data_IF_696790799520
#
_entry.id   IF_696790799520
#
_cell.length_a   1.000
_cell.length_b   1.000
_cell.length_c   1.000
_cell.angle_alpha   90.00
_cell.angle_beta   90.00
_cell.angle_gamma   90.00
#
_symmetry.space_group_name_H-M   'P 1'
#
loop_
_entity.id
_entity.type
_entity.pdbx_description
1 polymer ?
#
# COMPACT_ATOMS: atom_id res chain seq x y z
N UNK A 1 18.80 -42.66 19.07
CA UNK A 1 18.33 -41.88 17.85
C UNK A 1 16.69 -41.49 17.32
N UNK A 2 16.11 -42.64 17.59
CA UNK A 2 15.08 -42.65 16.45
C UNK A 2 13.76 -41.86 17.71
N UNK A 3 14.02 -41.66 19.02
CA UNK A 3 12.67 -41.30 20.08
C UNK A 3 13.52 -39.84 19.91
N UNK A 4 14.54 -38.86 19.57
CA UNK A 4 14.40 -37.80 19.72
C UNK A 4 14.01 -37.15 18.73
N UNK A 5 13.41 -37.79 17.44
CA UNK A 5 12.89 -37.32 16.35
C UNK A 5 10.96 -36.95 16.33
N UNK A 6 10.78 -37.60 17.91
CA UNK A 6 9.73 -37.17 17.57
C UNK A 6 9.04 -36.22 19.00
N UNK A 7 10.00 -35.54 19.25
CA UNK A 7 9.99 -34.22 20.35
C UNK A 7 9.89 -32.85 19.27
N UNK A 8 8.52 -32.55 19.10
CA UNK A 8 7.80 -31.81 18.13
C UNK A 8 8.65 -30.47 18.18
N UNK A 9 9.74 -29.92 18.90
CA UNK A 9 10.85 -28.70 19.26
C UNK A 9 11.50 -28.67 18.07
N UNK A 10 11.96 -30.36 18.43
CA UNK A 10 13.16 -30.55 17.68
C UNK A 10 13.41 -30.43 15.67
N UNK A 11 11.78 -30.33 15.34
CA UNK A 11 11.16 -30.74 14.23
C UNK A 11 11.62 -29.26 13.51
N UNK A 12 11.18 -28.14 14.58
CA UNK A 12 11.01 -26.74 13.96
C UNK A 12 12.53 -26.53 13.74
N UNK A 13 13.89 -26.62 14.58
CA UNK A 13 14.93 -26.52 14.48
C UNK A 13 15.50 -26.40 12.89
N UNK A 14 15.59 -27.64 12.31
CA UNK A 14 15.93 -27.33 10.66
C UNK A 14 15.02 -26.26 9.74
N UNK A 15 13.89 -26.16 10.18
CA UNK A 15 13.63 -24.71 8.94
C UNK A 15 14.20 -23.19 10.07
N UNK A 16 14.17 -23.09 10.87
CA UNK A 16 14.74 -22.15 11.39
C UNK A 16 16.39 -21.74 11.22
N UNK A 17 16.94 -23.29 11.07
CA UNK A 17 18.30 -22.80 10.75
C UNK A 17 18.64 -22.51 8.98
N UNK A 18 17.68 -23.29 8.48
CA UNK A 18 17.44 -23.12 6.87
C UNK A 18 16.69 -21.76 6.96
N UNK A 19 15.87 -21.07 7.07
CA UNK A 19 15.39 -19.51 6.75
C UNK A 19 15.71 -18.55 7.28
N UNK A 20 16.93 -18.84 8.36
CA UNK A 20 17.58 -17.45 9.20
C UNK A 20 18.60 -17.07 8.92
N UNK A 21 19.51 -17.90 8.14
CA UNK A 21 20.66 -16.89 6.82
C UNK A 21 19.96 -16.64 5.26
N UNK A 22 18.75 -17.41 5.13
CA UNK A 22 18.46 -16.88 3.68
C UNK A 22 17.35 -15.56 4.20
N UNK A 23 16.96 -15.50 5.31
CA UNK A 23 15.86 -14.57 5.32
C UNK A 23 16.60 -12.93 5.62
N UNK A 24 18.25 -13.36 6.53
CA UNK A 24 19.01 -12.51 6.61
C UNK A 24 19.60 -11.34 4.99
N UNK A 25 19.90 -12.57 4.23
CA UNK A 25 20.10 -12.30 2.88
C UNK A 25 18.87 -11.44 2.42
N UNK A 26 17.56 -11.77 2.40
CA UNK A 26 16.40 -11.18 1.93
C UNK A 26 16.48 -9.55 2.76
N UNK A 27 16.88 -9.60 3.76
CA UNK A 27 16.53 -8.34 4.74
C UNK A 27 17.46 -7.56 4.33
N UNK A 28 18.71 -8.49 3.44
CA UNK A 28 19.88 -7.15 3.53
C UNK A 28 19.59 -6.26 2.27
N UNK A 29 19.35 -7.30 1.11
CA UNK A 29 18.56 -6.67 -0.36
C UNK A 29 17.56 -5.70 -0.24
N UNK A 30 16.60 -6.13 0.79
CA UNK A 30 15.41 -5.22 0.92
C UNK A 30 15.65 -4.19 1.11
N UNK A 31 16.57 -3.85 2.23
CA UNK A 31 16.91 -2.37 3.06
C UNK A 31 17.93 -1.82 2.32
N UNK A 32 18.88 -2.43 1.69
CA UNK A 32 19.79 -1.49 0.73
C UNK A 32 18.90 -1.28 -0.50
N UNK A 33 18.07 -1.78 -1.69
CA UNK A 33 17.41 -1.57 -2.13
C UNK A 33 16.15 -0.31 -1.85
N UNK A 34 16.05 -0.50 -0.74
CA UNK A 34 14.90 0.69 0.09
C UNK A 34 15.82 2.08 0.50
N UNK A 35 16.95 1.62 0.70
CA UNK A 35 18.24 2.68 1.39
C UNK A 35 18.45 3.73 -0.11
N UNK A 36 18.69 3.13 -1.26
CA UNK A 36 18.28 3.71 -2.55
C UNK A 36 17.44 4.26 -2.85
N UNK A 37 16.22 3.98 -3.05
CA UNK A 37 14.94 4.35 -3.14
C UNK A 37 14.54 5.41 -2.13
N UNK A 38 14.67 5.61 -1.21
CA UNK A 38 14.78 6.91 -0.18
C UNK A 38 15.79 7.99 -0.36
N UNK A 39 16.98 7.62 -0.26
CA UNK A 39 18.14 8.43 -0.87
C UNK A 39 17.92 9.05 -2.13
N UNK A 40 17.08 8.41 -3.17
CA UNK A 40 16.94 9.18 -5.02
C UNK A 40 15.73 10.10 -4.65
N UNK A 41 14.54 9.12 -3.89
CA UNK A 41 13.91 10.21 -3.65
C UNK A 41 13.98 11.22 -2.94
N UNK A 42 14.70 11.75 -2.09
CA UNK A 42 15.06 12.76 -1.45
C UNK A 42 15.46 14.01 -2.07
N UNK A 43 16.58 13.13 -2.87
CA UNK A 43 16.96 14.00 -4.14
C UNK A 43 15.83 14.82 -4.58
N UNK A 44 15.25 13.61 -5.25
CA UNK A 44 14.16 14.22 -6.07
C UNK A 44 13.41 15.00 -6.15
N UNK A 45 12.83 15.11 -4.56
CA UNK A 45 12.05 15.85 -4.04
C UNK A 45 12.35 17.49 -3.46
N UNK A 46 14.02 17.34 -3.10
CA UNK A 46 14.76 18.70 -2.84
C UNK A 46 15.00 19.30 -4.39
N UNK A 47 15.61 18.48 -5.37
CA UNK A 47 15.56 19.25 -6.75
C UNK A 47 14.45 20.16 -7.15
N UNK A 48 13.15 19.08 -7.24
CA UNK A 48 11.79 19.74 -7.62
C UNK A 48 11.27 20.79 -6.54
N UNK A 49 11.29 20.86 -5.21
CA UNK A 49 11.12 21.59 -4.43
C UNK A 49 11.90 23.22 -4.82
N UNK A 50 13.02 23.03 -5.52
CA UNK A 50 13.98 24.04 -5.72
C UNK A 50 13.60 24.81 -6.69
N UNK A 51 13.36 24.10 -8.05
CA UNK A 51 12.93 24.07 -9.30
C UNK A 51 11.51 23.91 -9.74
N UNK A 52 10.55 24.58 -8.87
CA UNK A 52 8.88 24.07 -8.73
C UNK A 52 8.48 24.32 -10.54
N UNK A 53 9.14 25.08 -11.25
CA UNK A 53 8.84 24.90 -12.97
C UNK A 53 9.01 23.56 -13.39
N UNK A 54 9.60 22.91 -13.07
CA UNK A 54 9.95 21.12 -13.51
C UNK A 54 8.13 20.77 -13.60
N UNK A 55 7.64 21.34 -12.85
CA UNK A 55 5.94 20.27 -12.83
C UNK A 55 5.32 20.57 -14.56
N UNK A 56 5.76 22.08 -14.96
CA UNK A 56 5.62 22.03 -16.42
C UNK A 56 6.27 20.84 -17.45
N UNK A 57 7.16 19.96 -17.06
CA UNK A 57 7.71 19.07 -17.57
C UNK A 57 7.03 17.75 -17.23
N UNK A 58 6.16 17.48 -16.48
CA UNK A 58 5.10 16.71 -16.15
C UNK A 58 5.04 15.61 -17.04
N UNK A 59 4.34 16.58 -18.02
CA UNK A 59 4.14 15.58 -19.44
C UNK A 59 5.11 14.82 -20.59
N UNK A 60 6.18 15.65 -20.42
CA UNK A 60 7.63 14.82 -20.73
C UNK A 60 8.49 13.76 -19.98
N UNK A 61 8.25 14.09 -18.45
CA UNK A 61 8.62 12.92 -17.54
C UNK A 61 7.51 11.90 -17.63
N UNK A 62 6.43 12.11 -17.67
CA UNK A 62 5.17 11.00 -17.65
C UNK A 62 5.46 9.84 -18.66
N UNK A 63 5.49 10.92 -20.13
CA UNK A 63 6.11 9.96 -21.73
C UNK A 63 7.67 9.39 -21.26
N UNK A 64 8.26 9.98 -20.79
CA UNK A 64 9.27 9.13 -20.83
C UNK A 64 9.38 7.97 -19.78
N UNK A 65 8.68 7.77 -18.72
CA UNK A 65 8.29 6.81 -17.60
C UNK A 65 7.57 5.89 -18.93
N UNK A 66 6.49 6.17 -19.34
CA UNK A 66 5.79 4.91 -19.90
C UNK A 66 6.37 4.54 -21.35
N UNK A 67 7.35 5.63 -22.13
CA UNK A 67 8.47 5.23 -22.88
C UNK A 67 9.10 3.65 -22.32
N UNK A 68 9.71 3.87 -21.34
CA UNK A 68 10.79 3.03 -20.66
C UNK A 68 10.16 1.55 -20.02
N UNK A 69 8.85 1.64 -19.71
CA UNK A 69 8.00 0.53 -19.20
C UNK A 69 7.44 -0.24 -20.25
N UNK A 70 7.60 0.59 -21.67
CA UNK A 70 6.86 -0.12 -23.15
C UNK A 70 7.59 -1.00 -23.57
N UNK A 71 8.84 -0.46 -23.26
CA UNK A 71 10.03 -0.92 -24.23
C UNK A 71 10.87 -2.07 -23.22
N UNK A 72 11.03 -2.00 -22.09
CA UNK A 72 12.07 -2.94 -21.41
C UNK A 72 10.91 -3.55 -20.08
N UNK A 73 9.58 -2.99 -19.52
CA UNK A 73 8.94 -3.04 -18.55
C UNK A 73 7.58 -4.11 -18.90
N UNK A 74 7.02 -4.48 -19.76
CA UNK A 74 6.01 -4.75 -20.39
C UNK A 74 5.47 -6.05 -19.48
N UNK A 75 6.55 -7.01 -19.03
CA UNK A 75 6.41 -8.16 -18.40
C UNK A 75 6.49 -7.59 -16.65
N UNK A 76 6.64 -6.63 -16.32
CA UNK A 76 6.36 -6.40 -15.07
C UNK A 76 5.45 -5.21 -14.89
N UNK A 77 4.78 -4.55 -15.62
CA UNK A 77 3.74 -3.43 -15.53
C UNK A 77 2.94 -3.54 -14.62
N UNK A 78 2.26 -5.09 -14.21
CA UNK A 78 1.20 -5.05 -13.43
C UNK A 78 1.88 -4.74 -12.08
N UNK A 79 3.20 -4.35 -11.64
CA UNK A 79 3.87 -4.02 -10.35
C UNK A 79 3.28 -5.06 -9.18
N UNK A 80 2.99 -4.28 -8.01
CA UNK A 80 2.25 -5.46 -6.99
C UNK A 80 1.19 -6.57 -7.21
N UNK A 81 0.71 -6.54 -8.21
CA UNK A 81 -0.56 -7.54 -8.60
C UNK A 81 0.16 -9.04 -9.19
N UNK A 82 1.22 -8.77 -10.16
CA UNK A 82 2.49 -9.28 -10.10
C UNK A 82 2.92 -10.08 -9.25
N UNK A 83 3.38 -9.54 -7.92
CA UNK A 83 3.91 -10.15 -6.77
C UNK A 83 3.14 -11.24 -6.02
N UNK A 84 1.53 -10.52 -5.92
CA UNK A 84 0.33 -11.30 -5.61
C UNK A 84 -0.17 -13.04 -6.32
N UNK A 85 0.43 -12.72 -7.89
CA UNK A 85 0.03 -13.27 -8.95
C UNK A 85 0.85 -14.47 -8.58
N UNK A 86 2.28 -13.95 -8.78
CA UNK A 86 3.69 -15.12 -8.83
C UNK A 86 3.52 -15.85 -7.03
N UNK A 87 3.07 -15.54 -6.03
CA UNK A 87 2.93 -15.77 -4.99
C UNK A 87 2.05 -17.00 -4.60
N UNK A 88 0.58 -16.97 -5.50
CA UNK A 88 -0.63 -17.70 -5.20
C UNK A 88 -0.26 -18.96 -6.57
N UNK A 89 0.02 -18.41 -7.75
CA UNK A 89 -0.08 -18.85 -8.76
C UNK A 89 1.50 -19.14 -9.35
N UNK A 90 2.29 -19.69 -8.84
CA UNK A 90 3.64 -19.40 -9.07
C UNK A 90 3.67 -19.82 -10.80
N UNK A 91 4.21 -19.25 -11.79
CA UNK A 91 4.63 -19.17 -13.17
C UNK A 91 6.15 -19.28 -13.16
N UNK A 92 6.65 -17.84 -13.28
CA UNK A 92 7.70 -17.97 -13.85
C UNK A 92 8.72 -16.48 -12.67
N UNK A 93 9.89 -16.96 -12.52
CA UNK A 93 10.47 -15.99 -11.91
C UNK A 93 10.61 -14.33 -12.09
N UNK A 94 10.19 -13.45 -10.79
CA UNK A 94 9.83 -12.02 -11.09
C UNK A 94 11.46 -11.53 -11.94
N UNK A 95 11.61 -11.02 -13.12
CA UNK A 95 13.08 -10.65 -13.38
C UNK A 95 13.36 -9.28 -12.97
N UNK A 96 14.49 -9.49 -12.40
CA UNK A 96 15.71 -8.74 -11.57
C UNK A 96 15.32 -7.30 -12.39
N UNK A 97 14.98 -7.29 -13.82
CA UNK A 97 15.12 -5.56 -13.91
C UNK A 97 13.64 -5.09 -13.60
N UNK A 98 12.81 -5.73 -12.98
CA UNK A 98 11.59 -4.92 -12.06
C UNK A 98 12.00 -4.15 -11.02
N UNK A 99 13.38 -4.41 -10.05
CA UNK A 99 13.49 -3.36 -9.10
C UNK A 99 14.11 -1.70 -9.60
N UNK A 100 14.82 -2.08 -10.72
CA UNK A 100 15.53 -0.70 -11.60
C UNK A 100 14.70 -0.15 -12.06
N UNK A 101 13.80 -0.74 -12.91
CA UNK A 101 12.61 0.26 -13.44
C UNK A 101 11.90 0.63 -12.77
N UNK A 102 11.23 -0.20 -11.03
CA UNK A 102 10.36 0.66 -10.57
C UNK A 102 10.92 1.63 -9.82
N UNK A 103 12.14 1.55 -9.53
CA UNK A 103 12.59 2.68 -8.74
C UNK A 103 12.99 4.05 -9.78
N UNK A 104 13.41 3.69 -11.10
CA UNK A 104 13.14 5.30 -11.75
C UNK A 104 11.84 5.43 -12.22
N UNK A 105 11.19 4.60 -12.30
CA UNK A 105 9.60 5.51 -12.75
C UNK A 105 9.44 6.13 -11.70
N UNK A 106 9.55 5.51 -10.49
CA UNK A 106 8.86 6.46 -8.98
C UNK A 106 9.66 7.37 -9.48
N UNK A 107 11.08 7.52 -9.16
CA UNK A 107 12.15 9.02 -9.21
C UNK A 107 11.77 9.78 -10.16
N UNK A 108 11.34 9.38 -11.28
CA UNK A 108 10.71 10.12 -12.31
C UNK A 108 9.54 11.02 -11.89
N UNK A 109 8.76 9.99 -11.62
CA UNK A 109 6.95 10.67 -11.22
C UNK A 109 7.22 11.75 -10.22
N UNK A 110 8.37 11.53 -9.15
CA UNK A 110 8.47 12.20 -8.05
C UNK A 110 9.02 13.92 -8.21
N UNK A 111 10.12 13.62 -9.24
CA UNK A 111 11.35 14.75 -9.80
C UNK A 111 10.26 15.81 -10.31
N UNK A 112 8.88 15.01 -11.38
CA UNK A 112 8.74 16.13 -12.52
C UNK A 112 6.94 16.16 -11.73
N UNK A 113 6.78 15.93 -10.38
CA UNK A 113 5.62 16.50 -9.37
C UNK A 113 4.63 15.59 -9.37
N UNK A 114 4.07 14.36 -10.04
CA UNK A 114 3.58 13.22 -9.52
C UNK A 114 3.19 12.80 -8.43
N UNK A 115 1.66 12.74 -7.94
CA UNK A 115 0.55 12.74 -6.97
C UNK A 115 0.77 11.25 -6.49
N UNK A 116 2.37 10.37 -5.77
CA UNK A 116 2.40 9.71 -5.85
C UNK A 116 3.00 8.85 -4.17
N UNK A 117 2.97 7.65 -3.72
CA UNK A 117 3.73 6.85 -3.34
C UNK A 117 5.10 6.20 -3.34
N UNK A 118 6.17 5.87 -2.51
CA UNK A 118 7.22 5.08 -2.23
C UNK A 118 7.38 3.18 -1.86
N UNK A 119 6.19 3.15 -1.08
CA UNK A 119 6.09 1.68 -0.85
C UNK A 119 5.82 0.59 -1.56
N UNK A 120 5.03 0.71 -2.27
CA UNK A 120 4.63 -0.29 -3.53
C UNK A 120 6.05 -0.23 -3.94
N UNK A 121 7.23 0.89 -4.50
CA UNK A 121 8.30 0.45 -5.38
C UNK A 121 9.22 -0.80 -4.18
N UNK A 122 8.93 -0.10 -3.17
CA UNK A 122 9.85 -1.25 -2.32
C UNK A 122 9.32 -2.16 -1.85
N UNK A 123 8.13 -2.53 -2.15
CA UNK A 123 7.88 -4.02 -2.27
C UNK A 123 8.26 -4.91 -3.47
N UNK A 124 7.91 -4.15 -4.54
CA UNK A 124 8.13 -4.54 -5.73
C UNK A 124 10.00 -4.97 -5.76
N UNK A 125 10.61 -3.48 -5.23
CA UNK A 125 12.07 -4.16 -5.45
C UNK A 125 12.65 -5.35 -4.48
N UNK A 126 12.31 -5.08 -2.93
CA UNK A 126 12.41 -6.48 -2.21
C UNK A 126 12.00 -7.91 -2.55
N UNK A 127 10.59 -8.13 -3.24
CA UNK A 127 9.92 -9.04 -3.68
C UNK A 127 10.63 -9.85 -5.24
N UNK A 128 10.81 -9.07 -6.08
CA UNK A 128 11.74 -9.53 -7.19
C UNK A 128 13.34 -9.59 -6.88
N UNK A 129 13.54 -8.85 -5.92
CA UNK A 129 15.37 -9.49 -5.57
C UNK A 129 15.42 -10.66 -4.40
N UNK A 130 14.22 -10.66 -3.79
CA UNK A 130 14.52 -12.01 -3.11
C UNK A 130 13.96 -13.18 -3.94
N UNK A 131 13.34 -13.11 -4.96
CA UNK A 131 13.28 -13.82 -6.15
C UNK A 131 14.25 -14.16 -7.02
N UNK A 132 15.22 -13.97 -7.05
CA UNK A 132 16.45 -14.35 -7.83
C UNK A 132 17.14 -15.28 -7.16
N UNK A 133 17.10 -15.38 -5.67
CA UNK A 133 17.80 -16.22 -4.31
C UNK A 133 16.57 -17.81 -5.14
N UNK A 134 15.44 -17.69 -5.77
CA UNK A 134 14.94 -19.10 -6.13
C UNK A 134 15.58 -19.66 -7.28
N UNK A 135 16.44 -19.03 -8.19
CA UNK A 135 17.33 -19.64 -8.88
C UNK A 135 18.50 -20.41 -8.31
N UNK A 136 19.14 -19.74 -7.43
CA UNK A 136 19.96 -19.86 -6.89
C UNK A 136 20.11 -20.99 -5.62
N UNK A 137 18.92 -21.01 -5.07
CA UNK A 137 18.61 -21.78 -3.89
C UNK A 137 17.84 -23.24 -4.41
N UNK A 138 17.08 -23.08 -5.76
CA UNK A 138 16.43 -24.33 -6.73
C UNK A 138 14.79 -24.23 -5.42
N UNK A 139 14.65 -23.37 -5.51
CA UNK A 139 13.31 -23.02 -4.52
C UNK A 139 12.08 -23.36 -5.83
N UNK A 140 10.99 -24.14 -5.16
CA UNK A 140 9.62 -24.34 -6.16
C UNK A 140 8.71 -24.32 -4.56
N UNK A 141 7.43 -23.90 -5.43
CA UNK A 141 6.15 -23.85 -4.84
C UNK A 141 5.85 -22.77 -3.30
N UNK A 142 6.03 -23.71 -1.84
CA UNK A 142 5.74 -23.04 -0.72
C UNK A 142 7.07 -22.54 -0.28
N UNK A 143 8.33 -22.99 -0.91
CA UNK A 143 9.57 -22.01 -0.16
C UNK A 143 10.02 -20.87 -1.35
N UNK A 144 9.81 -20.61 -2.24
CA UNK A 144 9.40 -19.72 -3.26
C UNK A 144 8.30 -18.55 -3.11
N UNK A 145 7.32 -18.85 -2.28
CA UNK A 145 6.10 -18.46 -1.70
C UNK A 145 7.07 -17.25 -0.43
N UNK A 146 6.77 -18.27 0.46
CA UNK A 146 7.48 -17.93 1.40
C UNK A 146 9.02 -16.36 1.43
N UNK A 147 9.86 -16.86 0.40
CA UNK A 147 10.96 -16.03 -0.06
C UNK A 147 10.28 -14.58 -0.15
N UNK A 148 9.22 -14.58 -1.05
CA UNK A 148 8.63 -13.62 -2.13
C UNK A 148 7.55 -12.74 -0.93
N UNK A 149 7.53 -13.62 -0.01
CA UNK A 149 6.08 -12.76 1.31
C UNK A 149 7.54 -12.31 2.14
N UNK A 150 8.48 -12.66 2.61
CA UNK A 150 9.82 -12.14 3.06
C UNK A 150 10.35 -11.18 2.59
N UNK A 151 10.60 -11.15 1.18
CA UNK A 151 10.64 -9.91 0.22
C UNK A 151 9.90 -8.90 0.64
N UNK A 152 8.55 -9.02 0.16
CA UNK A 152 7.39 -7.94 0.70
C UNK A 152 7.54 -7.45 2.20
N UNK A 153 7.79 -8.14 3.02
CA UNK A 153 7.59 -7.78 4.44
C UNK A 153 8.98 -6.68 4.90
N UNK A 154 9.35 -7.00 4.24
CA UNK A 154 11.71 -7.07 4.19
C UNK A 154 11.40 -5.06 3.50
N UNK A 155 10.83 -5.49 2.60
CA UNK A 155 10.18 -3.61 1.62
C UNK A 155 10.10 -2.89 2.46
N UNK A 156 8.56 -3.39 2.96
CA UNK A 156 7.53 -2.74 3.53
C UNK A 156 8.39 -2.43 5.46
N UNK A 157 8.88 -2.62 5.87
CA UNK A 157 9.25 -2.47 7.29
C UNK A 157 10.19 -1.67 6.70
N UNK A 158 11.31 -1.88 5.57
CA UNK A 158 12.67 -0.70 5.95
C UNK A 158 12.20 0.30 5.07
N UNK A 159 10.85 0.92 4.46
CA UNK A 159 10.68 2.20 4.33
C UNK A 159 10.01 2.90 5.03
N UNK A 160 9.01 2.04 6.25
CA UNK A 160 8.44 2.92 7.08
C UNK A 160 9.43 2.61 8.70
N UNK A 161 10.37 1.87 8.73
CA UNK A 161 10.54 1.44 10.08
C UNK A 161 10.01 0.86 11.26
N UNK A 162 8.87 -0.02 11.11
CA UNK A 162 8.12 -0.97 11.44
C UNK A 162 8.08 -2.25 10.83
N UNK A 163 9.08 -2.67 11.57
CA UNK A 163 9.49 -4.34 11.50
C UNK A 163 8.04 -4.39 11.35
N UNK A 164 7.34 -5.11 12.75
CA UNK A 164 6.13 -5.93 13.45
C UNK A 164 4.95 -5.71 11.94
N UNK A 165 4.39 -4.19 12.04
CA UNK A 165 3.74 -4.23 10.70
C UNK A 165 3.62 -4.74 9.50
N UNK A 166 5.53 -4.52 9.15
CA UNK A 166 6.47 -4.98 7.70
C UNK A 166 5.92 -6.59 7.37
N UNK A 167 6.31 -7.07 8.82
CA UNK A 167 6.32 -8.88 9.01
C UNK A 167 4.70 -9.33 8.70
N UNK A 168 3.60 -8.90 9.32
CA UNK A 168 2.41 -8.94 9.23
C UNK A 168 1.63 -8.88 8.32
N UNK A 169 2.24 -7.38 7.28
CA UNK A 169 1.81 -6.53 6.10
C UNK A 169 2.00 -7.98 4.96
N UNK A 170 3.14 -8.41 5.33
CA UNK A 170 3.28 -9.14 4.02
C UNK A 170 2.53 -10.24 4.07
N UNK A 171 2.30 -10.97 5.15
CA UNK A 171 1.31 -12.42 5.14
C UNK A 171 -0.02 -12.07 4.93
N UNK A 172 -0.47 -10.93 5.77
CA UNK A 172 -1.74 -10.33 5.22
C UNK A 172 -2.72 -10.11 4.16
N UNK A 173 -1.35 -9.19 3.40
CA UNK A 173 -1.66 -8.82 2.15
C UNK A 173 -2.04 -9.78 0.99
N UNK A 174 -1.71 -10.94 1.04
CA UNK A 174 -1.66 -11.71 0.58
C UNK A 174 -3.21 -12.63 -0.44
N UNK A 175 -4.33 -12.15 0.88
CA UNK A 175 -5.52 -12.98 1.47
C UNK A 175 -6.62 -12.31 2.17
N UNK A 176 -7.82 -11.90 1.36
CA UNK A 176 -8.65 -11.22 2.69
C UNK A 176 -9.39 -12.38 3.76
N UNK A 177 -9.19 -11.95 4.90
CA UNK A 177 -9.60 -13.03 5.92
C UNK A 177 -8.33 -14.00 6.07
N UNK A 178 -7.28 -14.41 5.74
CA UNK A 178 -6.55 -15.12 5.77
C UNK A 178 -5.55 -15.06 5.91
N UNK A 179 -4.37 -15.51 6.74
CA UNK A 179 -3.07 -15.36 6.99
C UNK A 179 -2.53 -16.70 7.19
N UNK A 180 -0.90 -16.64 6.83
CA UNK A 180 -0.64 -17.82 6.45
C UNK A 180 1.09 -17.88 7.29
N UNK A 181 0.52 -18.54 8.32
CA UNK A 181 2.05 -18.57 9.26
C UNK A 181 3.21 -18.66 8.93
N UNK A 182 3.25 -19.59 7.83
CA UNK A 182 4.03 -20.69 7.27
C UNK A 182 6.03 -19.67 6.90
N UNK A 183 5.10 -18.15 6.51
CA UNK A 183 6.46 -17.07 6.15
C UNK A 183 6.37 -16.50 7.36
N UNK A 184 5.98 -16.59 8.66
CA UNK A 184 6.12 -15.87 9.98
C UNK A 184 7.21 -15.18 9.90
N UNK A 185 8.06 -16.48 10.34
CA UNK A 185 9.68 -16.17 10.78
C UNK A 185 10.27 -15.73 9.74
N UNK A 186 10.44 -16.18 8.86
CA UNK A 186 11.45 -15.28 7.63
C UNK A 186 10.54 -13.85 7.55
N UNK A 187 9.54 -13.55 7.32
CA UNK A 187 8.85 -12.80 7.03
C UNK A 187 9.69 -11.37 8.78
N UNK A 188 9.45 -12.02 9.42
CA UNK A 188 9.85 -11.48 10.73
C UNK A 188 11.52 -11.27 10.04
N UNK A 189 12.54 -11.80 10.35
CA UNK A 189 14.12 -11.69 10.53
C UNK A 189 14.27 -10.72 8.66
N UNK A 190 13.54 -10.64 8.00
CA UNK A 190 13.45 -9.99 6.64
C UNK A 190 13.43 -8.73 6.81
N UNK A 191 11.99 -8.43 7.78
CA UNK A 191 11.85 -7.04 8.17
C UNK A 191 12.62 -5.99 9.06
N UNK A 192 12.80 -6.98 10.20
CA UNK A 192 13.91 -6.65 11.39
C UNK A 192 15.19 -6.07 10.64
N UNK A 193 16.14 -6.87 9.21
CA UNK A 193 17.22 -6.83 8.90
C UNK A 193 17.03 -5.79 7.97
N UNK A 194 15.87 -5.24 6.92
CA UNK A 194 15.37 -5.12 6.14
C UNK A 194 15.70 -3.21 6.86
N UNK A 195 15.05 -3.13 7.52
CA UNK A 195 15.03 -2.01 8.87
C UNK A 195 16.20 -1.63 8.88
N UNK A 196 17.24 -2.32 9.81
CA UNK A 196 19.00 -1.77 10.14
C UNK A 196 19.42 -1.80 9.05
N UNK A 197 19.54 -2.27 7.91
CA UNK A 197 20.40 -2.17 7.15
C UNK A 197 20.17 -0.42 6.36
N UNK A 198 18.59 -0.17 6.13
CA UNK A 198 18.22 1.54 6.11
C UNK A 198 18.76 2.14 6.47
N UNK A 199 18.66 1.99 8.24
CA UNK A 199 19.43 2.83 9.06
C UNK A 199 20.96 2.92 9.15
N UNK A 200 21.50 1.96 8.61
CA UNK A 200 23.26 2.06 8.66
C UNK A 200 23.47 2.20 7.39
N UNK A 201 22.10 3.16 6.67
CA UNK A 201 23.11 3.98 5.34
C UNK A 201 22.88 5.32 5.85
N UNK A 202 22.33 5.61 7.25
CA UNK A 202 21.95 6.87 7.74
C UNK A 202 20.59 7.41 7.40
N UNK A 203 20.03 6.69 6.75
CA UNK A 203 18.95 7.22 6.59
C UNK A 203 17.78 7.29 7.94
N UNK A 204 16.87 7.98 7.80
CA UNK A 204 15.87 7.96 9.04
C UNK A 204 14.54 8.23 8.72
N UNK A 205 13.88 7.25 9.35
CA UNK A 205 12.30 7.25 8.92
C UNK A 205 11.56 8.87 9.85
N UNK A 206 10.33 9.19 9.09
CA UNK A 206 9.64 10.32 9.73
C UNK A 206 9.00 9.87 10.79
N UNK A 207 9.48 10.75 11.96
CA UNK A 207 9.13 11.07 13.43
C UNK A 207 7.58 11.38 12.95
N UNK A 208 6.56 10.82 13.46
CA UNK A 208 5.35 11.16 13.75
C UNK A 208 4.70 11.60 15.13
N UNK A 209 4.18 12.93 15.58
CA UNK A 209 3.71 12.84 16.74
C UNK A 209 2.93 12.14 17.24
N UNK A 210 3.31 11.63 18.41
CA UNK A 210 2.31 11.18 19.25
C UNK A 210 0.96 11.81 20.07
N UNK A 211 0.02 11.36 20.32
CA UNK A 211 -0.96 11.97 20.74
C UNK A 211 -0.74 13.02 22.45
N UNK A 212 -0.53 14.01 22.14
CA UNK A 212 -0.42 14.31 24.34
C UNK A 212 -1.01 13.21 25.13
N UNK A 213 -2.20 13.29 24.95
CA UNK A 213 -3.49 12.38 25.87
C UNK A 213 -4.09 11.66 24.86
N UNK A 214 -4.02 10.73 25.22
CA UNK A 214 -5.37 9.59 24.95
C UNK A 214 -6.23 9.70 26.19
N UNK A 215 -7.06 10.00 25.65
CA UNK A 215 -8.42 9.84 26.48
C UNK A 215 -8.79 8.60 26.47
N UNK A 216 -9.38 8.68 28.09
CA UNK A 216 -9.86 6.96 28.46
C UNK A 216 -11.10 6.61 27.45
N UNK A 217 -11.25 5.44 27.70
CA UNK A 217 -12.40 4.88 27.46
C UNK A 217 -13.40 5.32 27.73
N UNK A 218 -14.15 5.83 26.65
CA UNK A 218 -15.66 6.35 27.39
C UNK A 218 -16.53 5.78 26.43
N UNK A 219 -17.93 5.71 26.30
CA UNK A 219 -18.69 5.71 25.28
C UNK A 219 -18.72 6.17 24.35
N UNK A 220 -18.92 7.72 24.45
CA UNK A 220 -19.08 8.49 23.50
C UNK A 220 -17.20 8.36 21.98
N UNK A 221 -16.37 8.41 23.35
CA UNK A 221 -15.22 7.93 22.49
C UNK A 221 -14.77 6.46 21.20
N UNK A 222 -15.49 5.91 21.85
CA UNK A 222 -15.38 4.57 21.24
C UNK A 222 -16.75 4.81 20.21
N UNK A 223 -18.12 5.43 20.23
CA UNK A 223 -19.24 5.98 19.05
C UNK A 223 -17.97 6.52 17.92
N UNK A 224 -17.02 7.40 18.64
CA UNK A 224 -16.60 8.26 17.37
C UNK A 224 -15.36 7.83 16.74
N UNK A 225 -14.78 6.91 17.53
CA UNK A 225 -13.61 5.56 16.62
C UNK A 225 -14.53 4.77 15.69
N UNK A 226 -15.91 4.50 16.23
CA UNK A 226 -16.57 3.61 15.24
C UNK A 226 -16.95 4.37 13.83
N UNK A 227 -17.36 5.11 13.86
CA UNK A 227 -17.75 6.30 13.27
C UNK A 227 -16.79 6.98 12.19
N UNK A 228 -15.43 7.09 12.59
CA UNK A 228 -14.38 8.05 12.16
C UNK A 228 -14.27 6.30 11.61
N UNK A 229 -14.23 5.30 11.68
CA UNK A 229 -13.32 4.07 11.01
C UNK A 229 -14.37 3.89 9.97
N UNK A 230 -15.64 4.04 9.82
CA UNK A 230 -16.83 4.01 8.89
C UNK A 230 -16.58 4.71 8.10
N UNK A 231 -16.21 6.20 8.14
CA UNK A 231 -15.76 7.17 7.07
C UNK A 231 -14.52 6.68 6.51
N UNK A 232 -13.81 5.71 6.99
CA UNK A 232 -12.32 5.60 6.67
C UNK A 232 -12.12 4.85 5.49
N UNK A 233 -12.90 3.57 5.97
CA UNK A 233 -13.71 2.59 4.97
C UNK A 233 -14.17 3.20 4.05
N UNK A 234 -15.18 3.79 3.85
CA UNK A 234 -16.08 4.40 2.50
C UNK A 234 -14.75 5.15 1.92
N UNK A 235 -13.85 6.24 2.22
CA UNK A 235 -12.86 7.47 1.51
C UNK A 235 -11.74 6.23 1.00
N UNK A 236 -11.71 4.60 1.69
CA UNK A 236 -10.60 3.57 1.04
C UNK A 236 -10.82 2.89 -0.09
N UNK A 237 -12.58 2.67 0.02
CA UNK A 237 -13.31 1.99 -0.95
C UNK A 237 -13.23 3.29 -2.23
N UNK A 238 -13.98 4.47 -1.97
CA UNK A 238 -13.64 5.50 -3.02
C UNK A 238 -12.70 5.64 -3.88
N UNK A 239 -11.02 5.95 -2.85
CA UNK A 239 -10.30 5.74 -3.86
C UNK A 239 -9.52 4.91 -4.84
N UNK A 240 -9.79 3.65 -4.20
CA UNK A 240 -9.61 2.19 -4.73
C UNK A 240 -10.38 2.19 -6.31
N UNK A 241 -11.98 2.55 -5.88
CA UNK A 241 -12.45 2.60 -7.17
C UNK A 241 -12.65 3.50 -8.13
N UNK A 242 -12.21 4.84 -7.75
CA UNK A 242 -11.83 6.02 -8.74
C UNK A 242 -10.23 5.94 -9.24
N UNK A 243 -9.02 5.37 -8.79
CA UNK A 243 -8.34 4.97 -9.59
C UNK A 243 -8.20 4.32 -10.54
N UNK A 244 -9.10 3.05 -10.45
CA UNK A 244 -9.58 1.83 -11.25
C UNK A 244 -10.25 2.53 -11.94
N UNK A 245 -11.16 3.35 -11.87
CA UNK A 245 -11.73 4.04 -13.28
C UNK A 245 -10.65 4.67 -13.70
N UNK A 246 -10.39 5.87 -13.23
CA UNK A 246 -9.43 6.90 -14.50
C UNK A 246 -8.21 5.43 -14.65
N UNK A 247 -7.83 4.26 -14.20
CA UNK A 247 -6.87 3.68 -15.20
C UNK A 247 -7.83 3.14 -16.57
N UNK A 248 -8.50 2.25 -16.33
CA UNK A 248 -9.42 1.82 -17.17
C UNK A 248 -9.95 3.01 -18.56
N UNK A 249 -10.42 3.82 -18.12
CA UNK A 249 -10.68 5.01 -18.82
C UNK A 249 -9.11 5.41 -19.63
N UNK A 250 -8.21 5.40 -18.96
CA UNK A 250 -7.04 5.81 -19.97
C UNK A 250 -6.60 4.65 -20.92
N UNK A 251 -6.70 3.42 -20.28
CA UNK A 251 -6.55 2.51 -20.94
C UNK A 251 -7.49 2.08 -22.50
N UNK A 252 -8.25 2.36 -21.62
CA UNK A 252 -9.57 2.28 -23.24
C UNK A 252 -9.27 3.42 -23.99
N UNK A 253 -9.06 4.64 -24.15
CA UNK A 253 -9.04 6.12 -24.55
C UNK A 253 -7.97 5.99 -25.68
N UNK A 254 -6.76 5.51 -24.51
CA UNK A 254 -5.40 5.77 -25.30
C UNK A 254 -4.71 4.60 -25.95
N UNK A 255 -4.52 4.19 -26.72
CA UNK A 255 -4.01 3.19 -27.19
C UNK A 255 -2.81 2.97 -27.00
N UNK A 256 -1.96 4.03 -27.38
CA UNK A 256 -0.16 3.97 -27.51
C UNK A 256 -0.22 4.20 -25.50
N UNK A 257 0.37 3.15 -24.48
CA UNK A 257 0.37 3.08 -23.46
C UNK A 257 1.45 4.47 -22.99
N UNK A 258 2.51 5.11 -23.61
CA UNK A 258 3.47 6.55 -23.68
C UNK A 258 2.32 7.24 -23.48
N UNK A 259 1.30 7.48 -24.21
CA UNK A 259 0.63 8.81 -23.68
C UNK A 259 -0.29 8.86 -22.88
N UNK A 260 -0.29 8.09 -22.29
CA UNK A 260 -1.37 7.90 -20.95
C UNK A 260 -0.90 8.89 -19.78
N UNK A 261 0.19 8.63 -19.47
CA UNK A 261 1.22 9.64 -18.72
C UNK A 261 1.74 10.61 -19.01
N UNK A 262 1.43 11.14 -20.25
CA UNK A 262 1.72 12.48 -21.02
C UNK A 262 0.65 13.37 -20.91
N UNK A 263 -0.92 12.41 -21.26
CA UNK A 263 -1.91 13.21 -21.06
C UNK A 263 -2.56 13.82 -19.71
N UNK A 264 -2.15 12.28 -19.02
CA UNK A 264 -2.44 12.48 -17.11
C UNK A 264 -1.34 13.53 -16.76
N UNK A 265 -0.16 13.58 -16.74
CA UNK A 265 0.98 14.81 -16.61
C UNK A 265 0.08 16.07 -16.83
N UNK A 266 -0.39 16.18 -18.09
CA UNK A 266 -0.67 17.52 -18.98
C UNK A 266 -1.72 17.90 -17.61
N UNK A 267 -2.88 17.27 -17.70
CA UNK A 267 -3.92 17.94 -16.97
C UNK A 267 -3.60 17.83 -15.19
N UNK A 268 -2.73 17.48 -14.32
CA UNK A 268 -1.90 17.39 -13.17
C UNK A 268 -1.23 18.63 -13.40
N UNK A 269 -0.22 18.72 -14.43
CA UNK A 269 0.49 20.11 -14.79
C UNK A 269 -0.63 21.67 -14.58
N UNK A 270 -1.59 21.25 -15.39
CA UNK A 270 -2.52 22.88 -15.31
C UNK A 270 -3.08 22.54 -14.22
N UNK A 271 -3.59 21.86 -13.65
CA UNK A 271 -4.37 21.77 -12.07
C UNK A 271 -3.78 22.27 -10.93
N UNK A 272 -2.27 22.31 -10.66
CA UNK A 272 -1.53 22.52 -10.28
C UNK A 272 -0.79 24.31 -10.20
N UNK A 273 -0.84 24.51 -11.56
CA UNK A 273 -0.50 25.56 -12.32
C UNK A 273 -1.70 26.42 -11.53
N UNK A 274 -3.00 26.43 -11.68
CA UNK A 274 -3.96 26.77 -11.45
C UNK A 274 -4.84 26.97 -10.38
N UNK A 275 -4.07 26.06 -9.20
CA UNK A 275 -4.63 25.84 -7.76
C UNK A 275 -3.42 26.84 -7.33
N UNK A 276 -2.07 27.10 -7.77
CA UNK A 276 -1.28 27.83 -7.16
C UNK A 276 0.00 26.99 -5.81
N UNK A 277 -0.36 26.20 -5.81
CA UNK A 277 -0.42 25.04 -4.82
C UNK A 277 0.11 23.57 -4.94
N UNK A 278 1.67 23.02 -4.35
CA UNK A 278 2.61 22.50 -4.57
C UNK A 278 1.67 21.20 -3.02
N UNK A 279 1.10 21.35 -2.41
CA UNK A 279 1.10 20.50 -1.18
C UNK A 279 0.23 19.41 -2.05
N UNK A 280 -0.37 18.93 -2.46
CA UNK A 280 -0.94 17.62 -3.38
C UNK A 280 -0.18 16.75 -3.94
N UNK A 281 0.91 17.02 -4.26
CA UNK A 281 1.91 16.47 -5.35
C UNK A 281 3.14 15.68 -4.65
N UNK A 282 3.73 14.68 -5.46
CA UNK A 282 4.93 13.89 -4.50
C UNK A 282 4.29 13.10 -3.21
N UNK A 283 4.73 13.04 -2.45
CA UNK A 283 4.43 12.25 -0.74
C UNK A 283 3.76 12.95 -0.45
N UNK A 284 3.44 14.37 0.12
CA UNK A 284 2.90 15.47 0.60
C UNK A 284 3.30 15.21 2.37
N UNK A 285 4.33 14.50 2.76
CA UNK A 285 5.09 13.82 4.23
C UNK A 285 4.49 15.55 4.67
N UNK A 286 5.13 16.44 4.99
CA UNK A 286 5.07 17.81 5.57
C UNK A 286 3.73 18.07 5.77
N UNK A 287 2.54 17.82 5.06
CA UNK A 287 1.11 18.29 5.48
C UNK A 287 0.45 17.03 6.47
N UNK A 288 1.17 15.49 5.90
CA UNK A 288 1.14 14.44 6.80
C UNK A 288 1.25 14.92 8.21
N UNK A 289 2.71 15.28 8.12
CA UNK A 289 3.18 15.76 9.88
C UNK A 289 2.42 17.09 10.39
N UNK A 290 2.05 17.88 9.37
CA UNK A 290 1.34 19.36 9.76
C UNK A 290 0.18 18.76 10.40
N UNK A 291 -0.72 17.99 10.02
CA UNK A 291 -2.20 17.03 10.17
C UNK A 291 -2.29 16.76 11.82
N UNK A 292 -0.92 16.38 12.98
CA UNK A 292 -1.13 16.29 13.71
C UNK A 292 -0.63 17.04 14.69
N UNK A 293 -0.57 18.77 14.25
CA UNK A 293 0.29 20.00 14.81
C UNK A 293 -1.02 21.37 14.72
N UNK A 294 -1.63 20.93 13.61
CA UNK A 294 -2.23 22.18 13.47
C UNK A 294 -3.85 21.49 12.63
N UNK A 295 -4.63 22.34 12.51
CA UNK A 295 -6.44 22.26 12.19
C UNK A 295 -6.20 22.75 10.49
N UNK A 296 -6.01 21.74 9.58
CA UNK A 296 -6.02 21.59 8.29
C UNK A 296 -7.48 21.48 7.39
N UNK A 297 -7.50 22.48 6.06
CA UNK A 297 -8.61 22.64 5.26
C UNK A 297 -8.91 21.28 5.36
N UNK A 298 -10.10 21.53 5.49
CA UNK A 298 -11.01 19.84 5.67
C UNK A 298 -11.21 19.17 4.37
N UNK A 299 -10.64 20.11 3.13
CA UNK A 299 -10.88 18.93 1.58
C UNK A 299 -9.15 18.70 1.20
N UNK A 300 -8.65 18.68 2.04
CA UNK A 300 -7.31 18.52 1.44
C UNK A 300 -7.30 17.18 1.44
N UNK A 301 -8.03 15.80 1.93
CA UNK A 301 -8.14 14.83 1.61
C UNK A 301 -8.53 14.50 0.45
N UNK A 302 -9.63 15.29 0.15
CA UNK A 302 -10.54 15.00 -1.39
C UNK A 302 -9.68 15.43 -2.64
N UNK A 303 -8.27 16.57 -2.28
CA UNK A 303 -7.65 17.14 -3.03
C UNK A 303 -6.47 16.23 -3.48
N UNK A 304 -5.86 15.51 -2.46
CA UNK A 304 -5.09 14.74 -2.41
C UNK A 304 -5.66 13.27 -3.11
N UNK A 305 -6.80 12.76 -3.48
CA UNK A 305 -7.69 11.37 -3.69
C UNK A 305 -7.37 11.43 -5.38
N UNK A 306 -8.35 12.83 -5.58
CA UNK A 306 -8.27 13.88 -7.55
C UNK A 306 -6.81 13.66 -7.91
N UNK A 307 -5.80 13.83 -7.46
CA UNK A 307 -4.59 13.68 -7.84
C UNK A 307 -3.27 12.77 -7.82
N UNK A 308 -4.00 11.99 -6.60
CA UNK A 308 -2.99 10.54 -6.84
C UNK A 308 -3.63 9.61 -7.64
N UNK A 309 -5.21 9.51 -7.77
CA UNK A 309 -5.86 8.53 -8.46
C UNK A 309 -5.76 8.50 -10.57
N UNK A 310 -5.64 9.95 -10.49
CA UNK A 310 -5.31 10.92 -11.83
C UNK A 310 -3.66 10.16 -12.13
N UNK A 311 -2.81 10.42 -11.61
CA UNK A 311 -0.96 9.93 -11.73
C UNK A 311 -1.35 8.71 -11.66
N UNK A 312 -1.90 8.25 -10.91
CA UNK A 312 -1.64 6.18 -10.82
C UNK A 312 -2.27 5.65 -12.09
N UNK A 313 -3.94 6.31 -11.92
CA UNK A 313 -4.89 6.03 -12.98
C UNK A 313 -3.96 6.49 -14.43
N UNK A 314 -3.52 7.17 -14.27
CA UNK A 314 -2.61 7.55 -15.87
C UNK A 314 -1.80 6.83 -15.68
N UNK A 315 -1.22 6.02 -15.47
CA UNK A 315 0.22 5.08 -15.47
C UNK A 315 1.40 5.40 -14.77
N UNK A 316 1.60 6.74 -14.43
CA UNK A 316 2.75 6.89 -13.67
C UNK A 316 2.99 5.63 -12.67
N UNK A 317 4.48 5.27 -12.75
CA UNK A 317 4.85 4.77 -11.65
C UNK A 317 4.83 5.45 -9.92
N UNK A 318 4.93 4.41 -9.05
CA UNK A 318 4.24 4.86 -7.81
C UNK A 318 3.95 3.89 -6.59
N UNK A 319 3.36 3.81 -5.46
CA UNK A 319 3.03 3.23 -4.90
C UNK A 319 1.48 4.40 -4.37
N UNK A 320 0.44 3.30 -4.06
CA UNK A 320 -0.69 3.94 -3.53
C UNK A 320 -0.61 4.30 -1.85
N UNK A 321 -0.12 3.86 -1.03
CA UNK A 321 0.34 4.16 0.09
C UNK A 321 0.36 5.38 1.11
N UNK A 322 1.37 5.85 0.62
CA UNK A 322 1.73 7.41 1.61
C UNK A 322 0.63 7.71 1.32
N UNK A 323 0.05 8.34 -0.23
CA UNK A 323 -0.90 9.14 -0.46
C UNK A 323 -2.17 8.70 0.06
N UNK A 324 -2.74 7.41 0.62
CA UNK A 324 -3.64 6.60 1.65
C UNK A 324 -3.24 7.27 3.12
N UNK A 325 -2.16 8.02 3.69
CA UNK A 325 -1.74 7.80 4.46
C UNK A 325 -1.88 9.07 4.61
N UNK A 326 -1.35 10.03 3.52
CA UNK A 326 -2.21 11.40 3.72
C UNK A 326 -3.20 12.20 3.69
N UNK A 327 -4.06 10.74 2.81
CA UNK A 327 -5.57 10.99 2.75
C UNK A 327 -6.23 10.48 4.12
N UNK A 328 -5.93 10.03 4.97
CA UNK A 328 -6.18 9.52 6.15
C UNK A 328 -6.06 10.35 7.05
N UNK A 329 -4.88 10.65 7.24
CA UNK A 329 -4.32 11.38 8.56
C UNK A 329 -5.48 13.27 8.17
N UNK A 330 -5.44 13.60 7.33
CA UNK A 330 -5.80 14.76 6.41
C UNK A 330 -7.35 14.41 7.10
N UNK A 331 -8.02 13.54 6.66
CA UNK A 331 -9.44 13.49 6.69
C UNK A 331 -9.38 13.10 8.55
N UNK A 332 -8.84 12.25 8.89
CA UNK A 332 -8.84 12.34 10.60
C UNK A 332 -9.10 13.41 11.40
N UNK A 333 -7.82 14.49 11.29
CA UNK A 333 -7.97 15.96 11.27
C UNK A 333 -8.91 16.70 11.02
N UNK A 334 -9.88 16.76 9.71
CA UNK A 334 -10.74 17.56 9.25
C UNK A 334 -11.96 16.87 10.25
N UNK A 335 -12.45 15.77 11.05
CA UNK A 335 -13.29 14.57 11.98
C UNK A 335 -12.94 14.78 13.18
N UNK A 336 -11.92 15.54 13.75
CA UNK A 336 -11.81 16.18 14.81
C UNK A 336 -12.62 17.22 14.86
N UNK A 337 -13.01 17.86 14.06
CA UNK A 337 -13.97 18.93 14.23
C UNK A 337 -15.48 18.82 14.71
N UNK A 338 -16.04 17.48 14.62
CA UNK A 338 -17.18 16.85 14.52
C UNK A 338 -16.94 15.52 15.56
N UNK A 339 -15.85 14.86 16.00
CA UNK A 339 -15.92 13.81 16.84
C UNK A 339 -15.13 14.20 17.90
N UNK A 340 -15.72 13.58 18.84
CA UNK A 340 -15.32 13.64 20.60
C UNK A 340 -13.90 13.17 20.92
N UNK A 341 -13.02 13.45 19.78
CA UNK A 341 -11.63 12.94 19.88
C UNK A 341 -10.68 13.44 19.56
N UNK A 342 -9.59 13.85 20.36
CA UNK A 342 -8.28 14.25 19.87
C UNK A 342 -7.74 14.49 18.31
N UNK A 343 -7.71 15.85 17.67
CA UNK A 343 -6.63 15.64 16.83
C UNK A 343 -6.03 14.67 16.09
N UNK A 344 -4.69 14.94 16.88
CA UNK A 344 -4.06 13.97 16.37
C UNK A 344 -3.95 12.76 16.92
N UNK A 345 -4.92 11.90 17.42
CA UNK A 345 -5.20 10.93 17.17
C UNK A 345 -6.29 10.27 16.28
N UNK A 346 -7.19 11.28 15.88
CA UNK A 346 -7.87 11.02 14.82
C UNK A 346 -6.92 11.11 13.41
N UNK A 347 -6.04 12.12 13.34
CA UNK A 347 -5.36 11.85 12.11
C UNK A 347 -4.33 10.70 12.21
N UNK A 348 -4.03 9.73 13.26
CA UNK A 348 -3.01 8.65 13.33
C UNK A 348 -4.39 7.58 13.01
N UNK A 349 -5.18 7.91 13.70
CA UNK A 349 -6.43 6.46 13.44
C UNK A 349 -6.33 6.47 11.66
N UNK A 350 -7.03 8.11 11.64
CA UNK A 350 -6.92 8.01 10.08
C UNK A 350 -6.05 7.53 9.22
N UNK A 351 -4.78 7.72 9.44
CA UNK A 351 -3.63 7.61 8.52
C UNK A 351 -3.31 6.14 8.72
N UNK A 352 -3.52 5.62 9.23
CA UNK A 352 -3.62 3.84 9.13
C UNK A 352 -4.78 2.99 9.04
N UNK A 353 -6.34 3.92 9.04
CA UNK A 353 -7.04 3.30 8.74
C UNK A 353 -7.62 3.14 7.26
N UNK A 354 -7.66 4.30 6.79
CA UNK A 354 -7.79 4.28 5.38
C UNK A 354 -7.00 3.19 4.58
N UNK A 355 -5.76 3.04 5.39
CA UNK A 355 -5.04 1.83 4.38
C UNK A 355 -5.38 0.82 4.51
N UNK A 356 -5.47 0.23 5.95
CA UNK A 356 -6.44 -0.97 6.22
C UNK A 356 -7.11 -0.97 5.21
N UNK A 357 -8.25 -0.81 5.54
CA UNK A 357 -9.58 -0.61 4.79
C UNK A 357 -9.65 -0.83 2.78
N UNK A 358 -7.89 0.38 2.12
CA UNK A 358 -7.63 -0.06 1.19
C UNK A 358 -6.57 -0.99 1.00
N UNK A 359 -5.42 -1.60 1.69
CA UNK A 359 -5.07 -2.65 1.34
C UNK A 359 -5.71 -3.77 1.76
N UNK A 360 -6.87 -4.08 2.74
CA UNK A 360 -7.66 -5.12 3.68
C UNK A 360 -6.38 -5.82 4.34
N UNK A 361 -5.79 -5.44 4.96
CA UNK A 361 -4.56 -5.51 5.93
C UNK A 361 -4.49 -4.87 7.31
N UNK A 362 -6.61 -5.37 8.17
CA UNK A 362 -6.60 -4.35 9.65
C UNK A 362 -5.40 -5.10 10.68
N UNK A 363 -5.13 -5.87 10.43
CA UNK A 363 -3.90 -6.21 11.48
C UNK A 363 -2.67 -5.89 11.61
N UNK A 364 -2.07 -5.74 10.14
CA UNK A 364 -0.80 -5.14 10.26
C UNK A 364 -1.11 -3.48 9.76
N UNK A 365 -1.82 -2.80 9.47
CA UNK A 365 -2.27 -1.65 9.80
C UNK A 365 -2.08 -1.11 11.16
N UNK A 366 -2.84 -1.68 12.26
CA UNK A 366 -3.28 -1.55 13.74
C UNK A 366 -1.63 -1.69 14.02
N UNK A 367 -1.17 -2.24 13.66
CA UNK A 367 0.63 -2.86 14.14
C UNK A 367 1.44 -1.65 14.07
N UNK A 368 1.25 -1.15 12.66
CA UNK A 368 1.90 0.10 12.43
C UNK A 368 1.68 1.38 13.42
N UNK A 369 0.20 1.51 13.55
CA UNK A 369 -0.18 2.80 14.05
C UNK A 369 0.37 2.40 15.21
N UNK A 370 0.64 1.37 16.16
CA UNK A 370 1.46 1.32 17.57
C UNK A 370 2.81 1.13 17.21
N UNK A 371 3.53 0.94 16.44
CA UNK A 371 5.42 1.31 16.05
C UNK A 371 4.75 2.66 16.23
N UNK A 372 4.15 3.47 15.12
CA UNK A 372 4.02 4.46 14.65
C UNK A 372 3.84 5.77 15.87
N UNK A 373 2.60 5.09 16.95
CA UNK A 373 2.12 6.82 17.39
C UNK A 373 1.82 6.11 19.41
N UNK A 374 2.34 4.90 19.09
CA UNK A 374 2.29 4.81 20.45
C UNK A 374 1.63 3.47 21.01
N UNK A 375 1.58 2.57 21.86
CA UNK A 375 0.78 1.54 22.62
C UNK A 375 -0.12 1.90 22.99
N UNK A 376 -0.24 3.13 23.73
CA UNK A 376 -1.27 4.03 24.49
C UNK A 376 -2.91 4.07 23.37
N UNK A 377 -2.06 4.49 22.37
CA UNK A 377 -3.28 4.91 21.16
C UNK A 377 -3.77 3.64 20.81
N UNK A 378 -3.16 2.36 21.20
CA UNK A 378 -3.61 1.13 20.20
C UNK A 378 -4.62 1.02 20.21
N UNK A 379 -5.99 0.96 21.01
CA UNK A 379 -7.44 0.56 20.96
C UNK A 379 -8.11 1.29 20.18
N UNK A 380 -7.81 2.48 20.22
CA UNK A 380 -8.59 3.04 19.12
C UNK A 380 -8.11 3.27 17.32
N UNK A 381 -6.82 2.94 17.28
CA UNK A 381 -6.54 2.63 16.40
C UNK A 381 -7.15 1.20 15.42
N UNK A 382 -6.80 0.33 16.51
CA UNK A 382 -7.84 -0.72 15.92
C UNK A 382 -8.93 -0.92 15.80
N UNK A 383 -9.59 -0.31 16.91
CA UNK A 383 -11.04 -0.33 16.21
C UNK A 383 -11.23 0.46 14.88
N UNK A 384 -10.38 1.54 14.62
CA UNK A 384 -10.65 2.22 13.67
C UNK A 384 -10.04 1.56 12.15
N UNK A 385 -9.29 1.04 12.04
CA UNK A 385 -8.82 -0.35 11.34
C UNK A 385 -9.99 -1.38 10.94
N UNK A 386 -9.93 -1.82 11.93
CA UNK A 386 -11.28 -3.15 12.08
C UNK A 386 -12.99 -2.78 11.20
N UNK A 387 -12.87 -1.26 11.74
CA UNK A 387 -14.28 -0.93 11.45
C UNK A 387 -14.08 -0.58 9.56
N UNK A 388 -13.02 0.21 9.47
CA UNK A 388 -12.38 0.98 7.93
C UNK A 388 -12.26 -0.39 7.06
N UNK A 389 -11.85 -1.90 8.01
CA UNK A 389 -11.86 -2.41 6.74
C UNK A 389 -12.95 -3.39 6.48
N UNK A 390 -13.91 -3.49 7.41
CA UNK A 390 -15.72 -3.74 7.16
C UNK A 390 -16.14 -2.81 6.24
N UNK A 391 -15.96 -1.61 6.55
CA UNK A 391 -16.64 -0.79 5.65
C UNK A 391 -16.48 -0.51 4.27
N UNK A 392 -15.23 -1.21 3.94
CA UNK A 392 -14.35 -0.90 2.35
C UNK A 392 -14.57 -1.88 1.73
N UNK A 393 -15.83 -2.95 2.17
CA UNK A 393 -16.13 -4.01 1.43
C UNK A 393 -15.00 -5.02 0.95
N UNK A 394 -15.35 -5.98 0.04
CA UNK A 394 -14.33 -6.43 -0.81
C UNK A 394 -14.22 -5.67 -2.28
N UNK A 395 -13.50 -4.49 -1.63
CA UNK A 395 -12.70 -3.57 -3.08
C UNK A 395 -11.47 -3.15 -2.16
N UNK A 396 -10.32 -2.78 -2.60
CA UNK A 396 -9.10 -2.65 -2.52
C UNK A 396 -8.32 -2.12 -3.36
N UNK A 397 -6.55 -1.85 -3.22
CA UNK A 397 -5.70 -1.05 -4.71
C UNK A 397 -5.29 -2.28 -5.01
N UNK A 398 -5.20 -3.33 -4.50
CA UNK A 398 -4.62 -4.55 -5.27
C UNK A 398 -5.32 -5.48 -5.99
N UNK A 399 -6.05 -5.77 -7.08
CA UNK A 399 -6.79 -6.49 -7.29
C UNK A 399 -6.38 -7.67 -7.87
N UNK A 400 -5.09 -8.64 -7.96
CA UNK A 400 -4.70 -9.65 -7.75
C UNK A 400 -4.82 -10.48 -6.21
N UNK A 401 -5.26 -9.24 -5.18
CA UNK A 401 -5.63 -10.17 -4.61
C UNK A 401 -6.75 -10.75 -4.04
N UNK A 402 -6.48 -12.13 -3.49
CA UNK A 402 -7.74 -13.27 -2.93
C UNK A 402 -8.65 -13.00 -1.73
N UNK A 403 -10.17 -13.47 -2.25
CA UNK A 403 -10.82 -13.98 -1.31
C UNK A 403 -10.57 -14.70 -0.99
N UNK A 404 -9.95 -14.74 0.93
CA UNK A 404 -9.97 -16.15 1.18
C UNK A 404 -11.20 -16.46 2.31
N UNK A 405 -11.18 -15.46 2.88
CA UNK A 405 -13.11 -15.38 3.55
C UNK A 405 -13.77 -14.64 3.18
N UNK A 406 -15.40 -14.25 3.22
CA UNK A 406 -15.60 -13.28 2.83
C UNK A 406 -15.83 -12.30 4.72
N UNK A 407 -15.67 -11.23 4.24
CA UNK A 407 -15.89 -10.01 5.71
C UNK A 407 -17.58 -10.13 6.08
N UNK A 408 -18.23 -10.74 5.57
CA UNK A 408 -19.50 -10.95 5.91
C UNK A 408 -20.16 -12.15 5.73
N UNK A 409 -20.56 -12.48 7.05
CA UNK A 409 -21.24 -14.03 7.26
C UNK A 409 -22.08 -13.91 6.57
N UNK A 410 -23.25 -12.98 5.64
CA UNK A 410 -24.07 -12.58 5.31
C UNK A 410 -23.85 -12.50 2.70
N UNK A 411 -22.36 -12.97 2.85
CA UNK A 411 -22.11 -12.91 1.83
C UNK A 411 -21.41 -14.07 1.32
N UNK A 412 -22.18 -15.12 0.44
CA UNK A 412 -21.24 -16.25 -0.16
C UNK A 412 -19.94 -15.44 -0.80
N UNK A 413 -18.79 -16.39 -0.80
CA UNK A 413 -18.07 -15.43 -2.30
C UNK A 413 -17.09 -16.70 -2.12
N UNK A 414 -16.90 -17.22 -3.27
CA UNK A 414 -16.00 -17.99 -3.86
C UNK A 414 -14.67 -17.84 -3.17
N UNK A 415 -13.95 -19.07 -2.64
CA UNK A 415 -12.25 -19.32 -2.15
C UNK A 415 -11.93 -18.99 -3.29
N UNK A 416 -10.69 -17.79 -3.16
CA UNK A 416 -9.81 -18.08 -3.69
C UNK A 416 -10.14 -16.67 -5.15
N UNK A 417 -11.07 -16.45 -5.59
CA UNK A 417 -11.65 -15.75 -6.24
C UNK A 417 -11.08 -14.50 -5.73
N UNK A 418 -10.36 -13.27 -7.14
CA UNK A 418 -9.82 -12.23 -7.02
C UNK A 418 -10.44 -11.52 -6.55
N UNK A 419 -10.28 -10.01 -6.22
CA UNK A 419 -10.98 -8.68 -6.31
C UNK A 419 -11.22 -8.52 -7.73
N UNK A 420 -10.71 -8.79 -8.81
CA UNK A 420 -10.63 -8.35 -9.91
C UNK A 420 -11.70 -9.05 -10.84
N UNK A 421 -11.82 -10.76 -10.23
CA UNK A 421 -12.94 -11.13 -10.63
C UNK A 421 -14.22 -11.16 -10.30
N UNK A 422 -14.19 -10.34 -8.88
CA UNK A 422 -15.45 -10.37 -8.05
C UNK A 422 -16.04 -9.25 -8.27
N UNK A 423 -15.00 -7.95 -8.91
CA UNK A 423 -15.81 -6.62 -9.27
C UNK A 423 -16.52 -6.84 -10.78
N UNK A 424 -15.95 -7.89 -11.34
CA UNK A 424 -16.52 -8.38 -12.61
C UNK A 424 -17.93 -8.90 -12.87
N UNK A 425 -18.26 -9.94 -11.91
CA UNK A 425 -19.15 -10.42 -11.75
C UNK A 425 -20.50 -9.86 -11.49
N UNK A 426 -19.70 -9.03 -10.48
CA UNK A 426 -21.01 -7.68 -9.75
C UNK A 426 -21.80 -6.80 -10.95
N UNK A 427 -20.74 -6.86 -12.10
CA UNK A 427 -21.41 -5.78 -13.29
C UNK A 427 -22.20 -6.62 -14.03
N UNK A 428 -22.02 -7.96 -13.96
CA UNK A 428 -23.04 -8.76 -14.84
C UNK A 428 -23.91 -9.33 -14.67
N UNK A 429 -24.24 -9.19 -13.32
CA UNK A 429 -25.66 -9.29 -12.93
C UNK A 429 -27.12 -8.55 -12.96
N UNK A 430 -27.76 -8.99 -13.32
CA UNK A 430 -29.07 -8.14 -13.88
C UNK A 430 -29.37 -7.50 -12.76
N UNK A 431 -29.73 -5.69 -12.86
CA UNK A 431 -30.13 -5.52 -11.68
C UNK A 431 -31.31 -5.98 -11.31
N UNK A 432 -31.54 -6.16 -9.98
CA UNK A 432 -32.89 -7.00 -9.34
C UNK A 432 -34.07 -6.36 -9.69
N UNK A 433 -33.78 -4.84 -9.91
CA UNK A 433 -35.16 -4.25 -10.07
C UNK A 433 -35.57 -3.90 -11.32
N UNK A 434 -35.36 -4.81 -12.27
CA UNK A 434 -36.02 -5.10 -13.49
C UNK A 434 -36.97 -6.56 -13.26
N UNK A 435 -36.54 -7.58 -12.29
CA UNK A 435 -37.23 -8.63 -12.25
C UNK A 435 -38.85 -8.66 -11.30
N UNK A 436 -38.74 -7.20 -10.62
CA UNK A 436 -39.61 -6.91 -9.59
C UNK A 436 -40.86 -6.36 -10.10
N UNK A 437 -40.82 -5.76 -11.57
CA UNK A 437 -41.70 -5.26 -12.39
C UNK A 437 -42.72 -6.13 -13.29
N UNK A 438 -42.12 -7.46 -13.40
CA UNK A 438 -43.17 -8.45 -14.44
C UNK A 438 -44.04 -9.50 -14.09
N UNK A 439 -43.87 -9.57 -12.72
CA UNK A 439 -44.36 -10.22 -11.46
C UNK A 439 -45.87 -10.06 -10.71
N UNK A 440 -46.30 -8.56 -11.35
CA UNK A 440 -47.54 -7.83 -10.68
C UNK A 440 -48.59 -7.69 -12.19
N UNK A 441 -48.41 -8.52 -13.24
CA UNK A 441 -49.16 -8.07 -14.05
C UNK A 441 -49.71 -9.83 -14.50
N UNK A 442 -50.30 -10.85 -13.68
CA UNK A 442 -50.91 -11.77 -13.88
C UNK A 442 -52.09 -11.87 -12.79
#
# INVERSE_FOLDING_TARGET
MKHFRQFEPFIALPHLIKWLPISFVVGILAGTASAALLASLEWATDWRESHRWFIALLPLGGFLSGWIYHQFGRTVEAGNNLLLEEIHNPKNIIPFRMAPLVLLGTDLTHLFGGSAGREGTALQMGASLADQLTKILHFKGGNRRILLTAGISGGFASVFGTPLAGTVFGLEVLAIGKINYDALFPSLIAAIVGNQVTLLFGLQHTAYRHAPSIPTLTIWGLISAIIAGAIFGIVARFFAKVTHQISHLFKTKISYPPLRPLMGGAMIAVIVGLSGTTKYIGLGIPTIVDSFYNQLPPWDFAAKIGLTALTLGAGFKGGEVTPLFFIGATLGNALSLLLALPAPLLAGMGFVGVFAGAANTPIASTLMGIELFGLESGVFIGIGCIVSYLFSGHSGIYSAQRIGLSKYSAVYLEEGMTLANYGREKIDLPNDNEERGSNSQE
#
